data_IF_468423806210
#
_entry.id   IF_468423806210
#
_cell.length_a   1.000
_cell.length_b   1.000
_cell.length_c   1.000
_cell.angle_alpha   90.00
_cell.angle_beta   90.00
_cell.angle_gamma   90.00
#
_symmetry.space_group_name_H-M   'P 1'
#
loop_
_entity.id
_entity.type
_entity.pdbx_description
1 polymer ?
#
# COMPACT_ATOMS: atom_id res chain seq x y z
N UNK A 1 -8.77 -5.11 2.82
CA UNK A 1 -8.65 -5.68 2.14
C UNK A 1 -10.18 -6.35 1.76
N UNK A 2 -10.79 -6.98 0.78
CA UNK A 2 -12.31 -8.27 0.77
C UNK A 2 -11.82 -9.04 -0.45
N UNK A 3 -11.73 -9.98 0.32
CA UNK A 3 -12.06 -10.87 -1.11
C UNK A 3 -13.16 -11.47 -1.77
N UNK A 4 -13.09 -12.26 -3.68
CA UNK A 4 -14.24 -12.13 -3.55
C UNK A 4 -14.84 -13.73 -3.41
N UNK A 5 -13.97 -14.29 -2.97
CA UNK A 5 -13.52 -15.90 -2.82
C UNK A 5 -13.31 -15.99 -1.32
N UNK A 6 -14.02 -17.31 -0.10
CA UNK A 6 -13.19 -17.39 0.82
C UNK A 6 -11.68 -17.56 0.49
N UNK A 7 -11.06 -16.87 1.82
CA UNK A 7 -9.45 -17.18 2.00
C UNK A 7 -9.56 -18.63 2.24
N UNK A 8 -8.32 -19.59 1.20
CA UNK A 8 -8.00 -20.66 1.13
C UNK A 8 -7.56 -21.20 2.55
N UNK A 9 -7.93 -22.41 3.60
CA UNK A 9 -7.60 -22.82 4.61
C UNK A 9 -6.33 -23.02 4.73
N UNK A 10 -5.18 -23.28 3.59
CA UNK A 10 -3.95 -23.29 3.70
C UNK A 10 -2.84 -22.12 3.46
N UNK A 11 -4.11 -21.33 3.57
CA UNK A 11 -2.82 -19.79 3.36
C UNK A 11 -2.14 -19.81 4.82
N UNK A 12 -0.60 -19.83 5.44
CA UNK A 12 -0.16 -19.68 6.71
C UNK A 12 -0.31 -17.53 6.63
N UNK A 13 0.44 -17.99 7.95
CA UNK A 13 0.43 -16.25 7.99
C UNK A 13 2.04 -15.50 7.74
N UNK A 14 2.14 -14.64 6.96
CA UNK A 14 3.25 -14.39 6.59
C UNK A 14 4.17 -13.89 7.63
N UNK A 15 5.87 -14.95 7.62
CA UNK A 15 6.10 -15.13 8.53
C UNK A 15 7.27 -14.25 8.63
N UNK A 16 8.27 -13.25 7.58
CA UNK A 16 8.68 -12.71 7.80
C UNK A 16 8.63 -11.41 6.04
N UNK A 17 9.60 -10.25 6.41
CA UNK A 17 9.64 -9.27 5.00
C UNK A 17 10.29 -9.75 3.68
N UNK A 18 10.58 -11.28 4.05
CA UNK A 18 11.46 -11.75 2.67
C UNK A 18 10.68 -12.60 1.81
N UNK A 19 9.79 -13.02 2.64
CA UNK A 19 8.36 -13.74 1.30
C UNK A 19 7.69 -12.99 0.88
N UNK A 20 7.84 -13.06 -0.48
CA UNK A 20 6.40 -12.21 -1.30
C UNK A 20 4.49 -12.82 -1.03
N UNK A 21 4.41 -11.62 -0.26
CA UNK A 21 3.01 -11.58 0.16
C UNK A 21 2.09 -12.03 -0.27
N UNK A 22 1.84 -10.69 -1.34
CA UNK A 22 0.82 -10.82 -2.30
C UNK A 22 1.21 -10.26 -4.05
N UNK A 23 0.91 -10.40 -5.10
CA UNK A 23 1.40 -10.27 -6.52
C UNK A 23 0.23 -9.57 -6.82
N UNK A 24 0.38 -8.23 -7.55
CA UNK A 24 -0.58 -8.44 -8.66
C UNK A 24 -0.43 -8.59 -10.01
N UNK A 25 -0.58 -9.15 -10.85
CA UNK A 25 -0.87 -9.01 -12.08
C UNK A 25 -2.00 -8.66 -13.00
N UNK A 26 -1.38 -7.58 -14.01
CA UNK A 26 -1.90 -6.64 -14.68
C UNK A 26 -1.55 -7.49 -16.07
N UNK A 27 -2.81 -7.48 -17.22
CA UNK A 27 -2.45 -7.51 -18.25
C UNK A 27 -2.95 -6.51 -19.13
N UNK A 28 -2.66 -6.09 -20.25
CA UNK A 28 -2.64 -5.08 -20.81
C UNK A 28 -3.02 -5.91 -22.59
N UNK A 29 -3.55 -5.49 -22.87
CA UNK A 29 -4.00 -6.05 -24.64
C UNK A 29 -4.22 -4.87 -25.23
N UNK A 30 -4.25 -4.51 -26.40
CA UNK A 30 -5.39 -3.46 -27.47
C UNK A 30 -6.82 -4.10 -27.02
N UNK A 31 -7.42 -2.47 -27.24
CA UNK A 31 -8.87 -2.89 -27.04
C UNK A 31 -9.41 -4.03 -26.19
N UNK A 32 -9.15 -4.73 -25.75
CA UNK A 32 -9.32 -5.44 -24.64
C UNK A 32 -9.21 -4.60 -22.92
N UNK A 33 -10.34 -4.72 -22.59
CA UNK A 33 -10.63 -4.50 -21.09
C UNK A 33 -9.36 -5.07 -19.75
N UNK A 34 -8.27 -4.43 -19.20
CA UNK A 34 -7.24 -4.72 -18.59
C UNK A 34 -7.46 -5.43 -17.36
N UNK A 35 -6.92 -7.00 -17.25
CA UNK A 35 -7.07 -7.71 -16.87
C UNK A 35 -6.67 -7.62 -15.37
N UNK A 36 -7.13 -7.50 -14.17
CA UNK A 36 -6.17 -7.64 -12.94
C UNK A 36 -6.29 -8.83 -12.19
N UNK A 37 -5.08 -9.50 -11.82
CA UNK A 37 -4.90 -10.93 -10.98
C UNK A 37 -4.63 -10.38 -9.84
N UNK A 38 -4.85 -11.00 -8.75
CA UNK A 38 -4.45 -10.25 -7.37
C UNK A 38 -4.34 -12.23 -6.99
N UNK A 39 -2.96 -12.51 -5.98
CA UNK A 39 -2.39 -13.62 -5.70
C UNK A 39 -2.07 -13.80 -4.59
N UNK A 40 -2.91 -13.66 -3.26
CA UNK A 40 -2.12 -13.70 -2.34
C UNK A 40 -1.25 -15.19 -1.57
N UNK A 41 -0.33 -15.45 -1.59
CA UNK A 41 0.27 -16.29 -1.15
C UNK A 41 0.93 -16.37 0.25
N UNK A 42 0.62 -15.26 1.17
CA UNK A 42 0.34 -15.42 2.66
C UNK A 42 -0.73 -14.83 3.22
N UNK A 43 -1.06 -14.88 4.55
CA UNK A 43 -1.98 -14.09 5.01
C UNK A 43 -1.25 -12.67 5.84
N UNK A 44 -1.30 -11.23 5.82
CA UNK A 44 -0.83 -10.61 6.47
C UNK A 44 -1.62 -10.04 7.79
N UNK A 45 -1.70 -10.74 8.87
CA UNK A 45 -2.72 -10.92 9.85
C UNK A 45 -1.98 -9.96 10.99
N UNK A 46 -2.77 -9.28 11.39
CA UNK A 46 -2.57 -8.62 13.27
C UNK A 46 -2.64 -6.78 12.42
N UNK A 47 -2.97 -6.42 13.61
CA UNK A 47 -3.59 -4.50 13.21
C UNK A 47 -2.47 -3.80 13.21
N UNK A 48 -1.36 -4.28 12.67
CA UNK A 48 0.41 -3.52 12.93
C UNK A 48 1.19 -4.37 11.76
N UNK A 49 0.78 -4.41 10.47
CA UNK A 49 1.75 -5.00 9.95
C UNK A 49 0.74 -3.91 8.26
N UNK A 50 1.52 -4.12 7.26
CA UNK A 50 0.77 -3.56 5.68
C UNK A 50 1.94 -3.99 4.95
N UNK A 51 1.42 -3.88 3.74
CA UNK A 51 1.66 -3.97 2.42
C UNK A 51 2.77 -3.27 1.74
N UNK A 52 3.76 -3.36 2.11
CA UNK A 52 4.86 -2.98 1.53
C UNK A 52 5.39 -3.25 0.01
N UNK A 53 5.25 -2.58 -1.15
CA UNK A 53 5.60 -2.67 -2.26
C UNK A 53 6.95 -3.42 -2.51
N UNK A 54 7.58 -4.37 -3.11
CA UNK A 54 9.15 -4.63 -3.33
C UNK A 54 9.63 -4.69 -4.54
N UNK A 55 9.00 -5.45 -5.86
CA UNK A 55 9.10 -5.05 -7.05
C UNK A 55 8.16 -5.12 -8.13
N UNK A 56 8.69 -4.52 -9.30
CA UNK A 56 8.13 -4.40 -10.40
C UNK A 56 8.19 -5.13 -11.63
N UNK A 57 7.52 -5.78 -12.28
CA UNK A 57 8.17 -6.78 -13.23
C UNK A 57 7.35 -6.36 -14.48
N UNK A 58 8.00 -5.32 -15.78
CA UNK A 58 7.08 -5.46 -16.73
C UNK A 58 7.81 -6.17 -17.98
N UNK A 59 6.72 -6.61 -18.72
CA UNK A 59 7.53 -7.82 -19.67
C UNK A 59 6.29 -7.56 -20.74
N UNK A 60 6.93 -7.05 -22.09
CA UNK A 60 6.33 -6.56 -23.38
C UNK A 60 6.67 -7.98 -24.14
N UNK A 61 5.33 -8.73 -25.03
CA UNK A 61 5.65 -9.63 -25.58
C UNK A 61 4.93 -9.08 -27.12
N UNK A 62 5.50 -8.79 -28.46
CA UNK A 62 5.57 -8.46 -29.68
C UNK A 62 4.55 -9.37 -30.38
N UNK A 63 4.91 -10.49 -30.42
CA UNK A 63 3.73 -11.61 -31.15
C UNK A 63 2.24 -11.86 -30.03
N UNK A 64 2.31 -11.36 -28.89
CA UNK A 64 0.73 -11.37 -28.76
C UNK A 64 0.49 -9.79 -28.23
N UNK A 65 1.00 -8.70 -28.86
CA UNK A 65 1.01 -7.28 -28.54
C UNK A 65 0.77 -7.10 -26.82
N UNK A 66 0.77 -8.22 -25.81
CA UNK A 66 0.77 -8.33 -24.48
C UNK A 66 1.77 -7.16 -23.94
N UNK A 67 1.12 -6.36 -22.91
CA UNK A 67 2.02 -6.14 -21.75
C UNK A 67 1.21 -6.68 -20.39
N UNK A 68 2.43 -7.77 -19.94
CA UNK A 68 2.13 -8.03 -18.69
C UNK A 68 3.09 -7.48 -17.50
N UNK A 69 2.37 -6.84 -16.76
CA UNK A 69 2.85 -5.99 -15.31
C UNK A 69 2.81 -7.00 -14.44
N UNK A 70 3.73 -6.82 -13.42
CA UNK A 70 3.52 -7.97 -12.24
C UNK A 70 4.59 -7.17 -10.96
N UNK A 71 3.80 -7.00 -10.49
CA UNK A 71 3.92 -6.01 -9.03
C UNK A 71 3.66 -7.06 -7.84
N UNK A 72 5.01 -6.46 -6.54
CA UNK A 72 5.25 -7.87 -5.77
C UNK A 72 5.18 -7.55 -4.41
N UNK A 73 4.82 -7.64 -3.50
CA UNK A 73 4.57 -7.13 -1.90
C UNK A 73 4.24 -8.13 -1.19
N UNK A 74 5.53 -7.07 0.38
CA UNK A 74 5.90 -7.72 1.18
C UNK A 74 4.97 -7.41 2.48
N UNK A 75 4.54 -8.10 3.43
CA UNK A 75 3.88 -7.87 4.69
C UNK A 75 5.08 -7.05 6.20
N UNK A 76 5.09 -6.39 6.23
CA UNK A 76 5.61 -5.60 6.92
C UNK A 76 5.32 -5.09 8.32
N UNK A 77 5.69 -5.42 9.41
CA UNK A 77 5.38 -4.91 10.47
C UNK A 77 5.42 -3.08 10.44
N UNK A 78 4.47 -2.42 10.65
CA UNK A 78 4.43 -0.93 10.99
C UNK A 78 5.14 -0.59 12.33
N UNK A 79 6.26 0.07 11.78
CA UNK A 79 7.12 0.68 12.97
C UNK A 79 6.50 1.58 13.73
N UNK A 80 6.75 2.22 15.15
CA UNK A 80 6.12 3.52 15.85
C UNK A 80 6.60 4.67 15.36
N UNK A 81 6.12 5.44 15.14
CA UNK A 81 6.67 6.92 14.43
C UNK A 81 6.73 7.69 16.06
N UNK A 82 7.57 8.94 16.23
CA UNK A 82 7.58 9.90 16.81
C UNK A 82 6.64 11.11 16.61
N UNK A 83 6.22 11.56 16.96
CA UNK A 83 6.00 13.26 16.66
C UNK A 83 5.92 13.95 16.01
N UNK A 84 5.53 13.98 15.06
CA UNK A 84 5.44 14.80 13.73
C UNK A 84 6.93 14.03 12.12
N UNK A 85 6.74 12.94 13.01
CA UNK A 85 7.62 12.03 11.61
C UNK A 85 6.12 11.92 10.35
N UNK A 86 7.15 11.84 9.69
CA UNK A 86 6.29 11.17 8.10
C UNK A 86 5.36 10.05 8.63
N UNK A 87 4.45 9.84 8.54
CA UNK A 87 3.83 8.02 8.76
C UNK A 87 3.15 7.46 7.30
N UNK A 88 3.12 8.08 6.21
CA UNK A 88 2.48 7.54 4.85
C UNK A 88 2.44 8.48 3.92
N UNK A 89 1.51 8.24 3.38
CA UNK A 89 1.05 8.70 1.81
C UNK A 89 -0.48 8.71 1.83
N UNK A 90 -0.70 9.75 2.11
CA UNK A 90 -2.34 10.28 2.04
C UNK A 90 -2.55 10.47 0.08
N UNK A 91 -3.68 10.04 -0.41
CA UNK A 91 -4.47 10.39 -1.20
C UNK A 91 -5.92 11.23 -0.99
N UNK A 92 -6.16 12.06 -1.92
CA UNK A 92 -7.05 13.36 -1.24
C UNK A 92 -8.33 13.09 -2.19
N UNK A 93 -8.14 11.76 -3.56
CA UNK A 93 -9.60 11.58 -3.80
C UNK A 93 -10.34 10.35 -2.94
N UNK A 94 -9.83 9.43 -2.45
CA UNK A 94 -10.00 8.52 -1.55
C UNK A 94 -10.12 8.42 -0.18
N UNK A 95 -9.63 9.34 0.33
CA UNK A 95 -9.76 10.24 1.92
C UNK A 95 -8.67 8.86 2.78
N UNK A 96 -8.03 8.33 2.08
CA UNK A 96 -7.11 7.55 3.04
C UNK A 96 -5.55 7.67 3.43
N UNK A 97 -4.97 7.20 4.19
CA UNK A 97 -3.82 7.68 4.15
C UNK A 97 -3.23 6.02 4.45
N UNK A 98 -2.06 5.80 3.05
CA UNK A 98 -1.21 4.71 3.25
C UNK A 98 -0.55 4.90 4.63
N UNK A 99 -0.18 4.04 5.53
CA UNK A 99 0.45 3.90 6.48
C UNK A 99 1.89 3.47 6.67
N UNK A 100 2.80 3.59 6.80
CA UNK A 100 3.97 3.32 6.73
C UNK A 100 4.90 2.73 8.83
N UNK A 101 3.79 3.63 9.44
CA UNK A 101 4.28 3.50 10.59
C UNK A 101 2.91 3.92 11.59
N UNK A 102 2.79 3.92 12.88
CA UNK A 102 1.58 3.78 13.82
C UNK A 102 2.01 5.08 14.98
N UNK A 103 1.35 5.98 14.77
CA UNK A 103 1.43 7.27 15.18
C UNK A 103 1.17 6.45 16.98
N UNK A 104 1.68 7.92 17.93
CA UNK A 104 1.62 7.42 19.07
C UNK A 104 0.82 7.94 19.91
N UNK A 105 0.36 7.50 20.94
CA UNK A 105 -0.54 7.78 21.56
C UNK A 105 -1.59 9.58 21.52
N UNK A 106 -2.62 9.85 21.11
CA UNK A 106 -3.16 11.13 20.92
C UNK A 106 -2.62 11.85 19.27
N UNK A 107 -1.35 11.34 18.38
CA UNK A 107 -1.43 12.09 17.18
C UNK A 107 -1.92 10.85 16.23
N UNK A 108 -2.06 11.69 15.25
CA UNK A 108 -3.38 10.85 14.13
C UNK A 108 -2.04 10.90 12.88
N UNK A 109 -1.94 10.40 11.71
CA UNK A 109 -1.53 10.40 10.65
C UNK A 109 -2.17 11.33 9.92
N UNK A 110 -1.66 12.47 9.81
CA UNK A 110 -2.88 13.72 8.80
C UNK A 110 -1.61 14.14 7.90
N UNK A 111 -2.54 14.78 6.54
CA UNK A 111 -2.26 15.76 5.80
C UNK A 111 -2.51 16.38 5.56
N UNK A 112 -1.82 17.65 5.16
CA UNK A 112 -2.82 19.46 4.92
C UNK A 112 -2.26 19.15 3.65
N UNK A 113 -3.26 19.14 2.45
CA UNK A 113 -3.63 19.73 1.34
C UNK A 113 -2.93 20.80 0.80
N UNK A 114 -2.80 21.84 1.48
CA UNK A 114 -2.59 23.42 1.03
C UNK A 114 -1.22 23.46 1.48
N UNK A 115 -0.22 22.54 2.46
CA UNK A 115 1.03 22.05 1.98
C UNK A 115 1.55 21.48 0.85
N UNK A 116 2.16 21.97 0.29
CA UNK A 116 2.60 21.23 -1.53
C UNK A 116 3.90 20.39 -1.05
N UNK A 117 3.23 19.59 -0.45
CA UNK A 117 4.35 18.02 0.01
C UNK A 117 4.07 17.28 -1.01
N UNK A 118 3.75 17.23 -2.14
CA UNK A 118 3.42 16.33 -3.29
C UNK A 118 4.79 15.21 -3.31
N UNK A 119 4.89 14.00 -3.44
CA UNK A 119 5.54 13.13 -3.78
C UNK A 119 5.04 12.63 -4.91
N UNK A 120 5.70 12.38 -6.20
CA UNK A 120 5.59 11.36 -7.53
C UNK A 120 5.88 10.00 -7.30
N UNK A 121 5.64 8.91 -8.40
CA UNK A 121 5.95 7.80 -8.72
C UNK A 121 5.43 7.06 -7.19
N UNK A 122 4.94 7.46 -6.35
CA UNK A 122 4.66 6.40 -4.98
C UNK A 122 3.91 5.50 -5.09
N UNK A 123 4.55 4.05 -4.82
CA UNK A 123 3.96 2.97 -4.88
C UNK A 123 3.11 2.31 -3.84
N UNK A 124 1.78 2.34 -3.82
CA UNK A 124 1.55 1.89 -2.43
C UNK A 124 0.70 0.63 -3.51
N UNK A 125 -0.40 -0.75 -2.34
CA UNK A 125 -1.31 -1.33 -2.47
C UNK A 125 -2.58 -0.41 -3.67
N UNK A 126 -2.27 -1.14 -4.80
CA UNK A 126 -3.80 -0.65 -5.60
C UNK A 126 -3.26 1.22 -6.33
N UNK A 127 -1.92 1.17 -5.81
CA UNK A 127 -2.24 2.99 -6.36
C UNK A 127 -0.88 3.13 -6.66
N UNK A 128 -0.30 3.57 -8.00
CA UNK A 128 0.79 4.32 -8.51
C UNK A 128 0.49 5.49 -9.05
N UNK A 129 1.75 6.49 -8.35
CA UNK A 129 1.02 7.85 -8.89
C UNK A 129 1.58 8.92 -7.73
N UNK A 130 0.93 9.83 -7.53
CA UNK A 130 1.44 11.43 -6.94
C UNK A 130 0.35 11.36 -5.68
N UNK A 131 1.11 11.51 -4.45
CA UNK A 131 0.35 11.33 -3.25
C UNK A 131 0.89 12.41 -2.23
N UNK A 132 0.07 12.82 -0.99
CA UNK A 132 0.36 13.61 -0.44
C UNK A 132 1.50 12.96 0.97
N UNK A 133 2.07 13.92 1.60
CA UNK A 133 2.71 13.42 3.00
C UNK A 133 2.23 13.59 4.03
N UNK A 134 1.54 12.30 4.64
CA UNK A 134 0.96 12.99 5.84
C UNK A 134 2.22 12.42 6.97
N UNK A 135 1.92 12.99 7.98
CA UNK A 135 2.79 13.37 9.51
C UNK A 135 1.69 12.99 10.54
N UNK A 136 2.38 12.27 11.73
CA UNK A 136 2.27 12.20 12.96
C UNK A 136 1.56 13.56 13.74
N UNK A 137 0.45 13.92 13.55
CA UNK A 137 0.06 15.54 14.20
C UNK A 137 -0.87 14.96 15.26
N UNK A 138 -0.77 15.99 16.07
CA UNK A 138 -1.84 15.92 17.24
C UNK A 138 -3.24 16.69 16.68
N UNK A 139 -4.11 15.58 17.14
CA UNK A 139 -5.89 15.98 16.58
C UNK A 139 -6.64 17.22 17.08
N UNK A 140 -6.15 17.57 18.64
CA UNK A 140 -6.58 18.72 18.64
C UNK A 140 -5.37 19.21 19.59
N UNK A 141 -5.11 20.18 19.95
CA UNK A 141 -3.93 21.35 20.81
C UNK A 141 -4.90 20.92 22.49
N UNK A 142 -5.61 20.85 22.28
CA UNK A 142 -6.62 21.69 23.49
C UNK A 142 -7.19 19.77 24.11
N UNK A 143 -6.46 18.82 23.72
CA UNK A 143 -6.49 17.51 24.14
C UNK A 143 -5.13 17.44 25.20
N UNK A 144 -4.27 18.32 25.64
CA UNK A 144 -3.24 18.16 26.07
C UNK A 144 -3.33 18.53 27.94
N UNK A 145 -4.59 19.37 28.51
CA UNK A 145 -4.72 19.32 29.61
C UNK A 145 -6.21 18.79 30.24
#
# INVERSE_FOLDING_TARGET
>A
MRFCEPLSSDLKPCDDASTVALTITQKHLPNVRQQQQIELHCICQGGGKYWKYFSHVEKYSEETQETVIIDNFYCINLRRCTPDQFCGFARTDYGFVYHRCTCPIHYKCIFDPGVQNTFEGVQELFYNGTAYEAHCRLTNEDDLW
#
